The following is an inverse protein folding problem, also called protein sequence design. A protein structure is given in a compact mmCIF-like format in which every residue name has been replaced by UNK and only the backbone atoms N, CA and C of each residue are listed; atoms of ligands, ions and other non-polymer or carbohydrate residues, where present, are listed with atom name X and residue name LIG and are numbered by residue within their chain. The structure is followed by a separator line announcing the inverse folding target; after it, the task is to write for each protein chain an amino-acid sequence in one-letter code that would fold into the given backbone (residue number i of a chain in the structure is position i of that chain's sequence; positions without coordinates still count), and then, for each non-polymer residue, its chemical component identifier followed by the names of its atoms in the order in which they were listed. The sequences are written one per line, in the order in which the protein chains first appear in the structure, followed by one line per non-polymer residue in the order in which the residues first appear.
data_IF_343499125051
#
_entry.id   IF_343499125051
#
_cell.length_a   1.000
_cell.length_b   1.000
_cell.length_c   1.000
_cell.angle_alpha   90.00
_cell.angle_beta   90.00
_cell.angle_gamma   90.00
#
_symmetry.space_group_name_H-M   'P 1'
#
loop_
_entity.id
_entity.type
_entity.pdbx_description
1 polymer ?
#
# COMPACT_ATOMS: atom_id res chain seq x y z
N UNK A 1 -12.02 23.75 7.73
CA UNK A 1 -11.14 23.42 8.60
C UNK A 1 -10.01 22.55 7.88
N UNK A 2 -8.48 22.94 7.91
CA UNK A 2 -7.68 22.04 7.63
C UNK A 2 -7.34 20.47 7.83
N UNK A 3 -7.98 19.61 7.08
CA UNK A 3 -8.21 18.18 8.03
C UNK A 3 -6.39 18.06 7.86
N UNK A 4 -5.98 17.59 9.31
CA UNK A 4 -5.05 17.57 10.00
C UNK A 4 -4.12 16.47 9.86
N UNK A 5 -4.87 15.34 9.82
CA UNK A 5 -4.69 13.28 9.92
C UNK A 5 -3.84 13.35 8.50
N UNK A 6 -3.20 12.37 8.54
CA UNK A 6 -2.53 11.81 7.76
C UNK A 6 -2.64 10.21 6.85
N UNK A 7 -2.94 10.17 5.72
CA UNK A 7 -2.61 8.66 4.84
C UNK A 7 -2.09 8.88 3.94
N UNK A 8 -1.11 7.67 3.93
CA UNK A 8 0.02 7.06 3.05
C UNK A 8 -0.92 5.93 2.40
N UNK A 9 -1.38 5.68 1.37
CA UNK A 9 -1.60 4.26 0.53
C UNK A 9 -0.59 4.22 -0.39
N UNK A 10 0.50 3.17 0.12
CA UNK A 10 1.37 2.20 -1.02
C UNK A 10 1.05 1.18 -2.13
N UNK A 11 1.12 1.50 -2.89
CA UNK A 11 0.19 0.85 -4.18
C UNK A 11 0.99 0.41 -5.35
N UNK A 12 0.76 -1.11 -5.99
CA UNK A 12 1.07 -1.85 -6.96
C UNK A 12 1.31 -3.08 -7.10
N UNK A 13 1.82 -3.22 -8.20
CA UNK A 13 1.87 -4.89 -8.54
C UNK A 13 2.47 -5.99 -7.47
N UNK A 14 2.60 -7.06 -7.50
CA UNK A 14 3.41 -7.56 -6.17
C UNK A 14 4.72 -7.88 -6.95
N UNK A 15 5.46 -7.60 -5.51
CA UNK A 15 7.00 -7.74 -5.80
C UNK A 15 7.67 -6.16 -6.09
N UNK A 16 7.02 -5.20 -6.57
CA UNK A 16 6.69 -3.68 -6.81
C UNK A 16 7.91 -3.39 -4.99
N UNK A 17 8.64 -3.87 -4.39
CA UNK A 17 9.11 -3.46 -2.95
C UNK A 17 8.15 -2.69 -2.07
N UNK A 18 7.01 -2.22 -2.32
CA UNK A 18 6.09 -1.57 -1.40
C UNK A 18 5.77 -1.71 -0.31
N UNK A 19 6.00 -2.97 0.40
CA UNK A 19 5.31 -3.53 1.57
C UNK A 19 7.08 -2.93 2.49
N UNK A 20 8.10 -2.85 1.64
CA UNK A 20 9.27 -2.62 2.59
C UNK A 20 9.30 -1.42 2.70
N UNK A 21 9.34 -0.53 1.47
CA UNK A 21 8.83 0.92 1.63
C UNK A 21 8.27 1.85 2.86
N UNK A 22 6.80 1.17 2.40
CA UNK A 22 5.51 1.98 3.73
C UNK A 22 5.97 1.20 4.90
N UNK A 23 6.44 -0.05 5.03
CA UNK A 23 6.93 -0.26 6.43
C UNK A 23 8.08 0.78 7.03
N UNK A 24 9.16 0.94 6.85
CA UNK A 24 10.06 1.52 6.66
C UNK A 24 9.79 3.16 7.25
N UNK A 25 8.99 3.58 5.64
CA UNK A 25 8.34 5.11 6.37
C UNK A 25 7.24 4.84 7.16
N UNK A 26 6.55 4.12 7.59
CA UNK A 26 5.88 3.82 8.77
C UNK A 26 6.58 3.95 10.39
N UNK A 27 7.42 3.45 10.49
CA UNK A 27 8.58 3.02 11.20
C UNK A 27 9.21 4.49 11.93
N UNK A 28 9.74 4.61 10.33
CA UNK A 28 10.29 6.02 10.74
C UNK A 28 9.55 7.35 10.71
N UNK A 29 8.38 7.51 10.47
CA UNK A 29 7.52 8.59 10.79
C UNK A 29 6.79 8.57 12.26
N UNK A 30 6.57 7.01 13.00
CA UNK A 30 5.65 7.08 13.99
C UNK A 30 4.04 6.78 13.03
N UNK A 31 3.65 6.03 12.07
CA UNK A 31 2.39 6.15 11.63
C UNK A 31 2.03 4.58 12.24
N UNK A 32 1.01 4.76 12.27
CA UNK A 32 -0.09 3.25 12.10
C UNK A 32 0.30 2.47 10.95
N UNK A 33 0.45 1.13 11.11
CA UNK A 33 1.05 0.40 9.59
C UNK A 33 0.30 -0.98 9.51
N UNK A 34 -0.94 -0.69 8.17
CA UNK A 34 -1.87 -1.97 7.90
C UNK A 34 -1.41 -2.28 6.53
N UNK A 35 -1.51 -3.64 6.58
CA UNK A 35 -0.78 -4.70 5.00
C UNK A 35 -1.90 -5.64 5.00
N UNK A 36 -2.35 -5.43 3.51
CA UNK A 36 -3.18 -6.21 2.94
C UNK A 36 -3.47 -7.51 3.11
N UNK A 37 -2.21 -8.23 3.10
CA UNK A 37 -2.18 -9.60 3.38
C UNK A 37 -1.86 -9.97 4.77
N UNK A 38 -1.34 -9.20 5.87
CA UNK A 38 -1.48 -9.35 7.45
C UNK A 38 -2.82 -9.26 7.55
N UNK A 39 -3.56 -8.13 6.92
CA UNK A 39 -5.14 -8.18 7.87
C UNK A 39 -6.30 -9.30 6.93
N UNK A 40 -5.58 -9.50 5.53
CA UNK A 40 -7.21 -10.91 5.01
C UNK A 40 -6.54 -12.17 5.89
N UNK A 41 -5.18 -12.05 6.35
CA UNK A 41 -5.33 -13.46 7.32
C UNK A 41 -5.38 -13.85 8.41
N UNK A 42 -5.61 -12.54 9.12
CA UNK A 42 -5.96 -12.27 10.26
C UNK A 42 -7.65 -12.37 10.50
N UNK A 43 -8.34 -11.97 9.56
CA UNK A 43 -9.67 -12.08 9.28
C UNK A 43 -9.85 -13.34 9.15
N UNK A 44 -9.22 -13.94 7.95
CA UNK A 44 -9.36 -15.56 7.82
C UNK A 44 -8.85 -16.50 9.11
N UNK A 45 -8.81 -15.57 10.46
CA UNK A 45 -8.65 -16.38 11.61
C UNK A 45 -7.07 -17.54 11.39
N UNK A 46 -5.94 -17.03 10.70
CA UNK A 46 -5.03 -17.57 9.50
C UNK A 46 -3.30 -16.96 10.15
N UNK A 47 -2.28 -17.46 10.79
CA UNK A 47 -1.50 -16.77 11.39
C UNK A 47 -0.44 -15.67 9.72
N UNK A 48 0.09 -15.06 9.66
CA UNK A 48 0.93 -14.01 9.24
C UNK A 48 1.63 -14.87 7.79
N UNK A 49 2.42 -15.80 8.25
CA UNK A 49 3.42 -16.36 8.24
C UNK A 49 2.86 -18.07 7.12
N UNK A 50 1.48 -18.60 7.66
CA UNK A 50 0.65 -19.28 6.93
C UNK A 50 0.56 -18.60 5.38
N UNK A 51 1.19 -19.76 4.62
CA UNK A 51 1.09 -19.68 3.21
C UNK A 51 -0.22 -20.41 2.48
N UNK A 52 -0.66 -19.19 1.84
CA UNK A 52 -2.33 -20.15 1.22
C UNK A 52 -1.73 -20.62 -0.45
N UNK A 53 -1.77 -21.82 -0.19
CA UNK A 53 -1.33 -22.41 -1.80
C UNK A 53 -2.25 -22.35 -2.64
N UNK A 54 -3.34 -21.51 -3.35
CA UNK A 54 -4.41 -21.82 -4.01
C UNK A 54 -4.77 -21.33 -4.98
N UNK A 55 -5.69 -21.68 -5.98
CA UNK A 55 -5.94 -20.87 -7.18
C UNK A 55 -5.69 -19.62 -7.31
N UNK A 56 -5.99 -18.55 -8.13
CA UNK A 56 -6.14 -17.17 -7.94
C UNK A 56 -7.43 -16.40 -7.76
N UNK A 57 -7.72 -16.13 -7.24
CA UNK A 57 -9.40 -15.75 -7.33
C UNK A 57 -10.34 -16.17 -6.58
N UNK A 58 -9.62 -17.14 -5.54
CA UNK A 58 -10.70 -18.31 -4.68
C UNK A 58 -9.99 -18.11 -3.17
N UNK A 59 -10.61 -18.98 -2.15
CA UNK A 59 -10.63 -18.69 -0.66
C UNK A 59 -10.27 -17.52 -0.19
N UNK A 60 -9.32 -16.77 0.60
CA UNK A 60 -8.97 -15.63 1.08
C UNK A 60 -8.77 -14.32 0.53
N UNK A 61 -8.53 -15.13 -1.46
CA UNK A 61 -8.75 -14.27 -2.41
C UNK A 61 -9.33 -13.82 -3.10
N UNK A 62 -10.58 -14.35 -2.70
CA UNK A 62 -11.60 -14.22 -3.69
C UNK A 62 -12.00 -12.73 -3.31
N UNK A 63 -13.03 -12.09 -4.50
CA UNK A 63 -13.25 -10.60 -4.76
C UNK A 63 -14.25 -10.62 -3.47
N UNK A 64 -15.12 -11.25 -3.14
CA UNK A 64 -15.94 -10.87 -1.50
C UNK A 64 -15.01 -10.39 -0.58
N UNK A 65 -13.71 -11.73 -0.12
CA UNK A 65 -13.08 -11.49 0.60
C UNK A 65 -12.35 -10.26 0.47
N UNK A 66 -11.42 -10.12 -0.47
CA UNK A 66 -10.91 -9.11 -0.70
C UNK A 66 -11.19 -7.49 -0.44
N UNK A 67 -12.55 -7.31 -0.80
CA UNK A 67 -13.69 -6.38 -0.25
C UNK A 67 -13.51 -6.21 1.42
N UNK A 68 -14.01 -7.35 1.75
CA UNK A 68 -13.67 -7.46 3.19
C UNK A 68 -12.61 -6.96 4.30
N UNK A 69 -11.64 -7.12 3.34
CA UNK A 69 -10.34 -6.77 3.87
C UNK A 69 -9.79 -5.51 3.97
N UNK A 70 -10.27 -5.06 2.67
CA UNK A 70 -9.60 -2.96 2.12
C UNK A 70 -11.01 -2.77 2.60
N UNK A 71 -11.95 -3.37 3.79
CA UNK A 71 -12.83 -2.62 3.89
C UNK A 71 -12.72 -2.41 5.91
N UNK A 72 -11.82 -3.87 5.98
CA UNK A 72 -11.03 -3.52 7.21
C UNK A 72 -10.03 -2.85 7.60
N UNK A 73 -9.27 -2.45 6.15
CA UNK A 73 -7.90 -1.52 6.51
C UNK A 73 -8.70 0.03 6.67
N UNK A 74 -9.71 -0.04 5.89
CA UNK A 74 -9.92 1.46 6.28
C UNK A 74 -10.63 1.85 7.48
N UNK A 75 -11.68 0.36 7.71
CA UNK A 75 -12.13 1.15 9.65
C UNK A 75 -11.06 0.94 10.14
N UNK A 76 -9.63 0.23 10.50
CA UNK A 76 -8.29 0.79 11.24
C UNK A 76 -7.93 2.01 11.30
N UNK A 77 -7.94 2.25 10.02
CA UNK A 77 -6.85 3.28 9.75
C UNK A 77 -8.20 4.94 9.87
N UNK A 78 -9.78 4.57 10.41
CA UNK A 78 -10.79 5.16 10.60
C UNK A 78 -10.13 5.07 12.33
N UNK A 79 -10.00 4.26 12.90
CA UNK A 79 -9.76 4.17 14.35
C UNK A 79 -8.37 4.80 14.43
N UNK A 80 -7.57 4.87 14.11
CA UNK A 80 -6.43 5.54 14.23
C UNK A 80 -6.49 7.34 14.04
N UNK A 81 -7.25 7.46 13.02
CA UNK A 81 -7.05 8.85 12.35
C UNK A 81 -8.23 9.31 13.65
N UNK A 82 -9.04 8.94 14.54
CA UNK A 82 -9.98 9.60 15.51
C UNK A 82 -8.79 9.84 16.88
N UNK A 83 -7.46 9.38 16.86
CA UNK A 83 -6.72 9.66 18.04
C UNK A 83 -6.31 10.95 17.91
N UNK A 84 -6.26 12.10 16.68
CA UNK A 84 -6.07 13.19 16.72
C UNK A 84 -5.75 13.72 15.29
N UNK A 85 -5.54 14.67 15.65
CA UNK A 85 -4.77 15.77 13.82
C UNK A 85 -3.72 15.02 13.42
N UNK A 86 -2.55 14.76 14.45
CA UNK A 86 -1.57 14.77 13.80
C UNK A 86 -1.26 12.94 13.51
N UNK A 87 -2.39 12.39 13.36
CA UNK A 87 -2.39 11.21 13.09
C UNK A 87 -2.21 10.91 11.86
N UNK A 88 -1.05 9.53 11.76
CA UNK A 88 -0.76 9.59 10.39
C UNK A 88 -0.62 7.82 10.34
N UNK A 89 -1.24 7.42 9.14
CA UNK A 89 -1.66 5.91 9.24
C UNK A 89 -1.32 5.45 7.67
N UNK A 90 -0.52 4.19 7.64
CA UNK A 90 -0.07 4.28 6.08
C UNK A 90 -1.03 2.54 5.79
N UNK A 91 -1.21 2.69 4.64
CA UNK A 91 -2.29 1.54 3.79
C UNK A 91 -1.44 1.04 3.20
N UNK A 92 -0.51 -0.25 2.99
CA UNK A 92 -0.04 -1.21 2.34
C UNK A 92 -1.35 -2.15 1.26
N UNK A 93 -1.02 -2.51 -0.37
CA UNK A 93 -1.88 -3.45 -0.76
C UNK A 93 -1.60 -3.25 -2.25
N UNK A 94 -2.68 -3.87 -2.75
CA UNK A 94 -2.38 -3.96 -4.34
C UNK A 94 -3.17 -2.67 -4.91
N UNK A 95 -4.27 -2.11 -4.03
CA UNK A 95 -5.52 -0.97 -4.77
C UNK A 95 -5.32 -0.91 -6.60
N UNK A 96 -5.25 -2.56 -7.38
CA UNK A 96 -5.44 -2.40 -8.26
C UNK A 96 -5.90 -1.88 -9.33
N UNK A 97 -7.71 -1.65 -8.56
CA UNK A 97 -8.64 -1.02 -9.52
C UNK A 97 -8.93 0.23 -8.70
N UNK A 98 -9.16 1.01 -10.24
CA UNK A 98 -9.72 2.94 -9.27
C UNK A 98 -10.62 2.77 -8.47
N UNK A 99 -11.78 1.96 -8.39
CA UNK A 99 -12.71 1.90 -7.47
C UNK A 99 -11.92 1.39 -6.32
N UNK A 100 -10.71 0.79 -5.81
CA UNK A 100 -10.73 0.49 -4.78
C UNK A 100 -9.68 1.68 -4.04
N UNK A 101 -9.05 2.50 -5.23
CA UNK A 101 -8.78 3.80 -4.48
C UNK A 101 -9.73 5.02 -4.24
N UNK A 102 -10.50 5.10 -5.04
CA UNK A 102 -11.82 5.91 -5.21
C UNK A 102 -12.56 6.03 -3.97
N UNK A 103 -12.38 4.22 -3.23
CA UNK A 103 -12.82 4.18 -1.70
C UNK A 103 -12.29 4.66 -0.81
N UNK A 104 -10.82 4.45 -0.98
CA UNK A 104 -10.25 5.06 -0.13
C UNK A 104 -10.44 6.81 -0.05
N UNK A 105 -10.43 7.62 -0.88
CA UNK A 105 -10.45 8.70 -0.98
C UNK A 105 -12.28 9.26 -0.09
N UNK A 106 -13.00 8.42 -0.66
CA UNK A 106 -14.45 8.83 -0.51
C UNK A 106 -14.45 8.58 1.42
N UNK A 107 -13.77 8.16 1.51
CA UNK A 107 -13.63 7.32 3.78
C UNK A 107 -12.89 8.07 3.76
N UNK A 108 -11.72 8.62 3.86
CA UNK A 108 -10.65 8.83 4.21
C UNK A 108 -10.49 10.61 4.18
N UNK A 109 -10.59 10.92 3.05
CA UNK A 109 -10.38 12.24 2.83
C UNK A 109 -11.42 13.13 3.50
N UNK A 110 -12.51 13.42 4.02
CA UNK A 110 -12.97 13.80 5.13
C UNK A 110 -12.23 13.90 6.22
N UNK A 111 -11.68 13.19 6.88
CA UNK A 111 -10.91 12.60 8.08
C UNK A 111 -9.54 13.04 8.13
N UNK A 112 -8.69 12.96 6.65
CA UNK A 112 -6.79 13.30 6.75
C UNK A 112 -6.94 13.16 4.94
N UNK A 113 -6.03 13.95 5.01
CA UNK A 113 -4.89 14.06 3.94
C UNK A 113 -4.54 12.82 3.20
N UNK A 114 -5.16 12.57 2.27
CA UNK A 114 -5.05 11.42 1.74
C UNK A 114 -3.95 11.13 0.45
N UNK A 115 -2.81 10.43 0.58
CA UNK A 115 -1.83 10.66 -0.55
C UNK A 115 -1.34 9.17 -0.64
N UNK A 116 -1.26 8.99 -2.10
CA UNK A 116 -1.04 7.47 -2.87
C UNK A 116 0.83 7.47 -3.02
N UNK A 117 1.26 6.47 -2.69
CA UNK A 117 2.61 6.30 -3.84
C UNK A 117 2.31 4.99 -4.46
N UNK A 118 2.22 4.69 -5.54
CA UNK A 118 2.63 3.94 -6.31
C UNK A 118 3.94 3.48 -6.65
N UNK A 119 4.39 2.22 -6.70
CA UNK A 119 5.29 1.60 -6.38
C UNK A 119 5.59 0.89 -7.68
N UNK A 120 6.81 1.32 -8.43
CA UNK A 120 7.08 0.69 -10.06
C UNK A 120 8.31 -0.22 -9.70
N UNK A 121 8.81 -0.60 -10.54
CA UNK A 121 9.99 -1.57 -10.45
C UNK A 121 10.56 -2.17 -11.75
N UNK A 122 11.02 -2.79 -12.44
CA UNK A 122 11.42 -3.39 -13.63
C UNK A 122 11.40 -4.79 -13.63
N UNK A 123 10.65 -4.79 -14.53
CA UNK A 123 9.76 -6.97 -14.63
C UNK A 123 11.13 -7.77 -13.97
N UNK A 124 12.08 -7.89 -14.23
CA UNK A 124 13.41 -8.75 -14.53
C UNK A 124 13.90 -8.45 -13.00
N UNK A 125 13.60 -7.31 -12.27
CA UNK A 125 13.69 -7.12 -10.50
C UNK A 125 12.51 -7.83 -9.71
N UNK A 126 11.63 -7.71 -10.45
CA UNK A 126 10.63 -8.18 -9.12
C UNK A 126 10.53 -9.42 -9.49
N UNK A 127 11.15 -10.34 -10.67
CA UNK A 127 11.16 -11.92 -10.95
C UNK A 127 11.90 -12.30 -10.14
N UNK A 128 13.18 -11.60 -9.61
CA UNK A 128 14.53 -11.95 -9.04
C UNK A 128 13.75 -11.51 -7.31
N UNK A 129 13.03 -10.76 -7.27
CA UNK A 129 12.64 -10.92 -5.20
C UNK A 129 11.71 -12.02 -5.67
N UNK A 130 10.74 -12.49 -6.45
CA UNK A 130 9.60 -13.37 -5.92
C UNK A 130 10.90 -14.72 -5.59
N UNK A 131 11.36 -14.85 -6.69
CA UNK A 131 12.19 -16.42 -6.49
C UNK A 131 13.00 -16.14 -5.02
N UNK A 132 13.31 -14.79 -5.16
CA UNK A 132 14.48 -14.79 -3.32
C UNK A 132 13.02 -14.96 -2.15
N UNK A 133 11.80 -14.44 -2.33
CA UNK A 133 10.91 -14.52 -1.67
C UNK A 133 10.06 -15.98 -1.44
N UNK A 134 10.47 -16.85 -2.79
CA UNK A 134 10.12 -18.04 -2.74
C UNK A 134 10.75 -19.51 -1.18
N UNK A 135 12.11 -19.07 -1.52
CA UNK A 135 12.84 -19.54 -0.28
C UNK A 135 12.52 -18.98 0.95
N UNK A 136 11.76 -17.87 1.49
CA UNK A 136 11.59 -17.20 2.18
C UNK A 136 10.81 -17.94 3.22
N UNK A 137 10.95 -18.31 4.66
CA UNK A 137 9.91 -19.45 5.18
C UNK A 137 9.06 -18.41 5.96
N UNK A 138 9.57 -17.18 6.68
CA UNK A 138 8.68 -16.03 7.00
C UNK A 138 8.14 -14.95 6.00
N UNK A 139 8.17 -15.18 4.70
CA UNK A 139 7.51 -14.48 3.94
C UNK A 139 6.05 -14.43 3.74
N UNK A 140 5.41 -13.43 3.98
CA UNK A 140 4.13 -13.06 4.34
C UNK A 140 2.65 -12.65 2.88
N UNK A 141 3.68 -12.48 2.20
CA UNK A 141 2.82 -12.57 0.74
C UNK A 141 3.10 -13.65 -0.01
N UNK A 142 1.61 -14.13 -0.84
CA UNK A 142 1.68 -15.36 -1.31
C UNK A 142 2.22 -14.92 -3.11
N UNK A 143 2.77 -14.36 -3.11
CA UNK A 143 3.30 -13.84 -4.36
C UNK A 143 3.64 -14.74 -5.53
N UNK A 144 3.03 -15.30 -6.39
CA UNK A 144 3.77 -16.21 -7.63
C UNK A 144 3.61 -15.50 -8.88
N UNK A 145 4.68 -15.75 -9.74
CA UNK A 145 4.41 -15.43 -11.10
C UNK A 145 3.03 -14.66 -11.89
N UNK A 146 2.42 -16.14 -11.55
CA UNK A 146 1.01 -16.04 -12.70
C UNK A 146 0.33 -14.75 -11.91
N UNK A 147 0.59 -14.71 -10.53
CA UNK A 147 -0.49 -13.39 -9.69
C UNK A 147 0.29 -12.36 -10.14
N UNK A 148 1.28 -12.14 -10.75
CA UNK A 148 1.62 -10.91 -11.62
C UNK A 148 1.25 -11.15 -12.99
N UNK A 149 1.16 -11.92 -13.75
CA UNK A 149 0.51 -12.19 -14.74
C UNK A 149 -0.75 -11.40 -15.04
N UNK A 150 -1.64 -12.04 -14.17
CA UNK A 150 -2.68 -11.36 -13.85
C UNK A 150 -3.15 -10.15 -13.51
N UNK A 151 -2.25 -9.61 -12.72
CA UNK A 151 -2.55 -8.18 -11.77
C UNK A 151 -1.83 -7.09 -13.10
N UNK A 152 -1.18 -7.25 -13.96
CA UNK A 152 -0.42 -6.87 -15.07
C UNK A 152 -1.46 -6.40 -16.37
N UNK A 153 -2.82 -7.60 -16.42
CA UNK A 153 -3.88 -7.48 -17.10
C UNK A 153 -5.26 -6.88 -16.81
N UNK A 154 -5.25 -6.74 -15.07
CA UNK A 154 -6.00 -5.75 -14.45
C UNK A 154 -5.61 -4.54 -14.20
N UNK A 155 -4.53 -4.52 -13.57
CA UNK A 155 -4.05 -2.87 -12.83
C UNK A 155 -4.63 -1.71 -13.96
N UNK A 156 -5.35 -0.81 -13.60
CA UNK A 156 -5.93 0.26 -13.59
C UNK A 156 -4.92 0.94 -13.29
N UNK A 157 -4.28 2.14 -14.15
CA UNK A 157 -3.30 3.14 -14.18
C UNK A 157 -3.93 4.04 -13.07
N UNK A 158 -3.65 4.61 -12.43
CA UNK A 158 -3.68 5.49 -11.73
C UNK A 158 -4.30 7.41 -12.11
N UNK A 159 -4.98 7.48 -13.30
CA UNK A 159 -5.34 8.26 -13.95
C UNK A 159 -6.27 9.46 -13.07
N UNK A 160 -6.84 9.07 -12.31
CA UNK A 160 -7.73 9.95 -11.71
C UNK A 160 -7.13 11.02 -10.51
N UNK A 161 -5.94 10.23 -10.09
CA UNK A 161 -5.24 10.97 -9.17
C UNK A 161 -4.50 12.13 -9.57
N UNK A 162 -4.49 13.34 -8.83
CA UNK A 162 -3.63 14.53 -9.34
C UNK A 162 -2.19 14.59 -8.88
N UNK A 163 -1.34 14.97 -9.62
CA UNK A 163 0.32 15.18 -8.85
C UNK A 163 0.57 15.65 -7.58
N UNK A 164 -0.58 16.26 -7.16
CA UNK A 164 -0.45 16.38 -5.83
C UNK A 164 -0.76 16.05 -4.92
N UNK A 165 -1.34 14.20 -5.13
CA UNK A 165 -1.87 13.22 -4.57
C UNK A 165 -1.62 12.17 -4.72
N UNK A 166 -0.64 12.10 -5.99
CA UNK A 166 0.06 10.81 -6.43
C UNK A 166 1.91 11.08 -6.66
N UNK A 167 2.61 10.40 -5.76
CA UNK A 167 3.87 10.18 -6.14
C UNK A 167 4.05 8.49 -7.10
N UNK A 168 4.58 8.42 -8.10
CA UNK A 168 5.41 7.34 -8.53
C UNK A 168 6.52 7.56 -8.64
N UNK A 169 6.92 6.26 -7.70
CA UNK A 169 8.55 6.11 -7.38
C UNK A 169 9.09 4.50 -7.91
N UNK A 170 10.30 4.13 -8.25
CA UNK A 170 10.96 3.19 -8.70
C UNK A 170 11.90 2.53 -7.67
N UNK A 171 11.16 1.92 -7.01
CA UNK A 171 11.76 1.03 -5.86
C UNK A 171 12.77 0.02 -6.25
N UNK A 172 13.33 0.02 -7.21
CA UNK A 172 14.81 -0.41 -7.61
C UNK A 172 16.23 0.68 -7.46
N UNK A 173 16.33 1.15 -5.95
CA UNK A 173 16.97 2.06 -5.64
C UNK A 173 17.11 2.12 -4.08
N UNK A 174 17.73 2.33 -3.48
CA UNK A 174 18.70 1.83 -1.99
C UNK A 174 17.58 2.65 -1.27
N UNK A 175 16.90 2.36 0.25
CA UNK A 175 16.04 2.52 0.87
C UNK A 175 16.13 4.18 1.27
N UNK A 176 17.54 4.65 1.74
CA UNK A 176 17.13 6.00 2.09
C UNK A 176 17.33 7.08 0.85
N UNK A 177 17.63 6.45 -0.51
CA UNK A 177 17.38 7.38 -1.54
C UNK A 177 15.49 7.57 -1.34
N UNK A 178 14.95 6.25 -1.48
CA UNK A 178 13.41 6.07 -1.48
C UNK A 178 12.85 7.43 -0.05
N UNK A 179 13.37 7.00 0.43
CA UNK A 179 12.78 7.84 1.66
C UNK A 179 12.84 9.18 1.60
N UNK A 180 13.86 9.32 0.99
CA UNK A 180 14.41 11.04 1.03
C UNK A 180 13.40 11.55 -0.13
N UNK A 181 13.43 10.93 -1.51
CA UNK A 181 12.04 11.06 -2.53
C UNK A 181 10.66 11.45 -1.66
N UNK A 182 10.05 10.56 -0.77
CA UNK A 182 8.90 10.60 0.05
C UNK A 182 9.16 11.81 0.84
N UNK A 183 9.77 12.26 1.20
CA UNK A 183 9.72 13.26 2.22
C UNK A 183 10.09 14.39 1.58
N UNK A 184 11.08 14.60 0.64
CA UNK A 184 10.42 15.68 -0.28
C UNK A 184 9.65 16.16 -1.25
N UNK A 185 8.78 15.04 -1.49
CA UNK A 185 7.30 14.68 -2.29
C UNK A 185 6.58 15.62 -1.10
N UNK A 186 6.60 14.24 0.38
CA UNK A 186 5.70 15.04 1.49
C UNK A 186 6.06 16.41 1.87
N UNK A 187 6.77 17.21 1.74
CA UNK A 187 7.52 18.79 2.09
C UNK A 187 6.16 19.39 0.89
N UNK A 188 6.59 19.26 -0.02
CA UNK A 188 6.07 19.85 -1.34
C UNK A 188 4.44 19.48 -1.21
N UNK A 189 3.66 18.69 -1.17
CA UNK A 189 2.61 18.49 -0.97
C UNK A 189 1.61 18.79 0.08
N UNK A 190 2.39 18.56 1.56
CA UNK A 190 1.51 19.05 2.63
C UNK A 190 1.91 20.83 2.99
N UNK A 191 3.02 21.18 3.12
CA UNK A 191 3.48 22.63 3.18
C UNK A 191 3.79 22.99 1.71
N UNK A 192 3.01 23.47 0.89
CA UNK A 192 3.56 23.95 -0.07
C UNK A 192 3.94 25.41 0.17
N UNK A 193 3.99 26.29 1.44
CA UNK A 193 4.37 27.78 1.92
C UNK A 193 6.24 27.61 1.71
N UNK A 194 6.73 26.09 2.14
CA UNK A 194 8.12 25.88 2.90
C UNK A 194 9.18 25.86 1.81
N UNK A 195 8.44 26.18 0.20
CA UNK A 195 9.60 25.99 -0.84
C UNK A 195 9.70 27.63 -1.49
N UNK A 196 10.36 28.25 -0.86
CA UNK A 196 10.86 29.66 -1.98
C UNK A 196 11.90 29.93 -1.15
#
# INVERSE_FOLDING_TARGET
MAVAGKVLVFFGMIATGKSFLADAWARKNGCGYYNSDRVRKEIAGLAPENRQVGPVDQGIYSHEFSRKTYDQLLTLAEQDLAAGPDACVVLDGSYQARCERELVQERLAPKARVLFVHCICPEGVMRERMEQRQNDPQAVSDGRWEIYLQQKTRFEMPSELGPEQLLTIDTNQALDVLLALLEEWMVRVVDPQVVV
#
